data_IF_709667901557
#
_entry.id   IF_709667901557
#
_cell.length_a   1.000
_cell.length_b   1.000
_cell.length_c   1.000
_cell.angle_alpha   90.00
_cell.angle_beta   90.00
_cell.angle_gamma   90.00
#
_symmetry.space_group_name_H-M   'P 1'
#
loop_
_entity.id
_entity.type
_entity.pdbx_description
1 polymer ?
#
# COMPACT_ATOMS: atom_id res chain seq x y z
N UNK A 1 14.10 -40.19 -27.42
CA UNK A 1 13.16 -39.19 -26.89
C UNK A 1 11.82 -39.42 -26.46
N UNK A 2 11.01 -40.44 -27.15
CA UNK A 2 9.94 -40.82 -26.87
C UNK A 2 9.85 -41.15 -25.31
N UNK A 3 10.29 -41.98 -24.92
CA UNK A 3 10.40 -42.81 -23.41
C UNK A 3 10.41 -42.08 -22.49
N UNK A 4 11.37 -40.33 -22.42
CA UNK A 4 11.16 -39.72 -22.07
C UNK A 4 9.97 -38.50 -21.65
N UNK A 5 9.22 -38.39 -22.38
CA UNK A 5 7.93 -38.06 -22.61
C UNK A 5 7.12 -39.27 -22.06
N UNK A 6 6.82 -39.81 -22.28
CA UNK A 6 5.45 -40.81 -21.64
C UNK A 6 5.89 -41.03 -20.14
N UNK A 7 7.14 -41.14 -19.69
CA UNK A 7 7.42 -40.54 -17.97
C UNK A 7 6.71 -39.34 -17.58
N UNK A 8 7.01 -37.96 -18.51
CA UNK A 8 6.55 -37.06 -17.58
C UNK A 8 4.60 -36.72 -18.31
N UNK A 9 4.40 -37.19 -18.74
CA UNK A 9 2.77 -37.57 -18.81
C UNK A 9 2.50 -38.26 -17.77
N UNK A 10 3.20 -39.46 -17.26
CA UNK A 10 2.63 -39.90 -16.01
C UNK A 10 2.58 -39.03 -15.05
N UNK A 11 3.69 -38.38 -14.72
CA UNK A 11 3.57 -37.36 -13.66
C UNK A 11 2.45 -36.06 -14.04
N UNK A 12 2.13 -35.54 -14.88
CA UNK A 12 1.24 -34.17 -15.19
C UNK A 12 0.10 -35.03 -14.60
N UNK A 13 -0.59 -36.41 -15.15
CA UNK A 13 -1.79 -36.94 -15.11
C UNK A 13 -2.05 -36.63 -13.15
N UNK A 14 -0.90 -36.94 -12.76
CA UNK A 14 -1.29 -37.16 -10.64
C UNK A 14 -1.66 -35.32 -10.77
N UNK A 15 -1.26 -34.40 -11.38
CA UNK A 15 -1.21 -32.70 -10.86
C UNK A 15 -3.05 -32.77 -11.74
N UNK A 16 -3.35 -33.26 -12.68
CA UNK A 16 -4.77 -33.10 -13.10
C UNK A 16 -6.05 -32.87 -12.53
N UNK A 17 -6.35 -33.72 -11.36
CA UNK A 17 -6.85 -33.65 -10.13
C UNK A 17 -6.77 -32.11 -9.78
N UNK A 18 -5.75 -31.53 -9.25
CA UNK A 18 -5.25 -30.51 -8.70
C UNK A 18 -5.74 -29.44 -9.35
N UNK A 19 -5.40 -29.13 -10.77
CA UNK A 19 -5.39 -28.27 -11.24
C UNK A 19 -7.02 -27.96 -12.16
N UNK A 20 -7.87 -29.20 -11.88
CA UNK A 20 -9.44 -29.21 -12.21
C UNK A 20 -9.82 -28.65 -10.79
N UNK A 21 -9.05 -28.97 -9.68
CA UNK A 21 -9.79 -28.42 -8.45
C UNK A 21 -9.70 -26.64 -8.12
N UNK A 22 -8.90 -26.30 -9.09
CA UNK A 22 -7.68 -25.04 -8.99
C UNK A 22 -8.89 -24.45 -9.69
N UNK A 23 -9.16 -24.77 -11.06
CA UNK A 23 -10.23 -23.89 -11.72
C UNK A 23 -11.72 -24.50 -11.93
N UNK A 24 -12.29 -25.16 -10.89
CA UNK A 24 -13.56 -25.02 -10.45
C UNK A 24 -13.31 -24.29 -9.47
N UNK A 25 -12.64 -24.26 -8.25
CA UNK A 25 -12.41 -23.40 -7.31
C UNK A 25 -12.99 -21.72 -7.73
N UNK A 26 -12.09 -21.62 -8.86
CA UNK A 26 -12.14 -20.27 -9.91
C UNK A 26 -13.39 -19.99 -10.26
N UNK A 27 -13.90 -21.18 -10.93
CA UNK A 27 -15.33 -21.31 -11.30
C UNK A 27 -16.56 -21.08 -10.21
N UNK A 28 -16.38 -21.54 -9.06
CA UNK A 28 -17.26 -21.89 -8.03
C UNK A 28 -17.30 -19.90 -7.39
N UNK A 29 -16.50 -18.84 -7.90
CA UNK A 29 -16.18 -17.78 -7.46
C UNK A 29 -17.46 -16.38 -8.24
N UNK A 30 -17.92 -15.77 -7.31
CA UNK A 30 -19.45 -15.05 -7.89
C UNK A 30 -18.97 -14.29 -9.37
N UNK A 31 -17.58 -14.31 -9.29
CA UNK A 31 -17.10 -13.35 -10.80
C UNK A 31 -17.08 -14.33 -11.62
N UNK A 32 -16.59 -15.77 -11.66
CA UNK A 32 -16.65 -17.00 -12.23
C UNK A 32 -15.32 -17.15 -12.73
N UNK A 33 -15.08 -16.93 -13.89
CA UNK A 33 -14.18 -17.34 -15.15
C UNK A 33 -13.27 -15.90 -15.39
N UNK A 34 -14.04 -15.14 -15.12
CA UNK A 34 -13.86 -13.73 -15.17
C UNK A 34 -12.58 -13.10 -13.97
N UNK A 35 -12.46 -13.50 -13.04
CA UNK A 35 -11.66 -13.15 -12.32
C UNK A 35 -9.92 -13.86 -12.42
N UNK A 36 -9.94 -15.24 -13.11
CA UNK A 36 -9.38 -16.06 -13.87
C UNK A 36 -8.73 -14.98 -14.46
N UNK A 37 -9.29 -14.52 -15.56
CA UNK A 37 -8.46 -13.76 -16.67
C UNK A 37 -8.69 -12.29 -16.59
N UNK A 38 -8.68 -11.64 -15.19
CA UNK A 38 -8.73 -10.77 -14.36
C UNK A 38 -7.21 -10.11 -14.58
N UNK A 39 -6.97 -11.13 -13.84
CA UNK A 39 -5.46 -11.15 -12.89
C UNK A 39 -3.99 -11.01 -14.31
N UNK A 40 -4.64 -11.67 -15.57
CA UNK A 40 -3.74 -12.07 -16.53
C UNK A 40 -3.73 -10.82 -17.87
N UNK A 41 -5.14 -9.99 -17.48
CA UNK A 41 -5.50 -9.18 -18.55
C UNK A 41 -5.08 -7.69 -18.03
N UNK A 42 -4.73 -7.66 -16.34
CA UNK A 42 -4.36 -6.50 -15.62
C UNK A 42 -2.91 -6.33 -15.92
N UNK A 43 -2.23 -7.48 -15.83
CA UNK A 43 -1.01 -7.23 -15.80
C UNK A 43 -0.19 -7.24 -17.04
N UNK A 44 -0.16 -7.17 -18.29
CA UNK A 44 0.36 -6.49 -19.51
C UNK A 44 0.05 -5.53 -19.87
N UNK A 45 -1.62 -5.20 -19.72
CA UNK A 45 -2.51 -4.29 -20.52
C UNK A 45 -3.34 -3.66 -20.00
N UNK A 46 -3.86 -3.96 -18.79
CA UNK A 46 -5.10 -3.32 -18.31
C UNK A 46 -4.55 -1.77 -17.45
N UNK A 47 -5.43 -1.22 -18.91
CA UNK A 47 -5.39 0.47 -17.83
C UNK A 47 -4.74 1.29 -16.74
N UNK A 48 -4.39 2.02 -17.87
CA UNK A 48 -3.37 3.04 -17.57
C UNK A 48 -3.69 3.74 -15.90
N UNK A 49 -5.01 4.05 -15.52
CA UNK A 49 -4.90 4.94 -14.27
C UNK A 49 -4.14 3.59 -13.09
N UNK A 50 -4.11 2.66 -13.26
CA UNK A 50 -3.82 1.92 -12.37
C UNK A 50 -2.49 1.61 -12.41
N UNK A 51 -1.99 1.48 -13.53
CA UNK A 51 -0.35 1.63 -13.72
C UNK A 51 0.19 2.30 -13.57
N UNK A 52 -0.37 4.23 -13.22
CA UNK A 52 0.10 5.14 -13.01
C UNK A 52 -0.12 5.81 -11.23
N UNK A 53 -0.99 5.26 -11.15
CA UNK A 53 -1.41 5.65 -9.43
C UNK A 53 -1.51 4.76 -8.38
N UNK A 54 -1.46 3.07 -8.56
CA UNK A 54 -1.29 2.31 -8.26
C UNK A 54 0.15 1.87 -8.22
N UNK A 55 0.64 1.92 -6.49
CA UNK A 55 2.36 2.21 -6.62
C UNK A 55 2.79 0.59 -6.97
N UNK A 56 2.05 -0.39 -6.69
CA UNK A 56 2.27 -1.90 -6.51
C UNK A 56 1.67 -1.98 -8.12
N UNK A 57 0.91 -1.73 -8.96
CA UNK A 57 0.85 -1.87 -10.30
C UNK A 57 1.36 -1.13 -10.97
N UNK A 58 2.57 -0.61 -10.53
CA UNK A 58 3.38 0.34 -11.30
C UNK A 58 4.59 -1.00 -12.56
N UNK A 59 5.03 -0.50 -13.59
CA UNK A 59 5.90 -1.14 -14.22
C UNK A 59 7.48 -1.09 -13.04
N UNK A 60 7.91 -2.13 -13.08
CA UNK A 60 9.19 -2.54 -12.19
C UNK A 60 10.12 -1.86 -12.31
N UNK A 61 10.32 -1.09 -13.78
CA UNK A 61 11.07 0.07 -14.18
C UNK A 61 10.46 1.34 -14.05
N UNK A 62 9.75 1.74 -13.69
CA UNK A 62 9.54 2.98 -12.99
C UNK A 62 10.08 3.62 -12.21
N UNK A 63 10.90 5.02 -12.75
CA UNK A 63 11.74 5.43 -12.13
C UNK A 63 12.00 5.45 -10.47
N UNK A 64 10.84 5.12 -9.89
CA UNK A 64 10.50 5.03 -8.36
C UNK A 64 10.88 3.69 -7.90
N UNK A 65 11.06 3.14 -8.54
CA UNK A 65 11.24 1.32 -8.21
C UNK A 65 12.78 0.94 -9.02
N UNK A 66 12.88 1.48 -9.97
CA UNK A 66 14.00 0.84 -10.80
C UNK A 66 15.92 0.82 -10.08
N UNK A 67 15.51 1.70 -8.82
CA UNK A 67 16.58 1.71 -8.10
C UNK A 67 16.68 0.93 -6.38
N UNK A 68 15.70 0.41 -6.57
CA UNK A 68 15.14 -0.70 -5.24
C UNK A 68 16.08 -1.62 -5.17
N UNK A 69 16.26 -2.39 -4.10
CA UNK A 69 17.38 -3.57 -3.87
C UNK A 69 16.48 -4.63 -4.69
N UNK A 70 15.27 -4.80 -4.02
CA UNK A 70 14.40 -5.89 -4.72
C UNK A 70 14.86 -5.85 -5.88
N UNK A 71 14.15 -5.16 -7.23
CA UNK A 71 14.23 -5.11 -8.34
C UNK A 71 15.77 -5.03 -9.06
N UNK A 72 16.81 -4.87 -7.97
CA UNK A 72 18.14 -5.21 -8.67
C UNK A 72 18.79 -6.61 -8.49
N UNK A 73 18.26 -7.10 -7.55
CA UNK A 73 18.02 -8.59 -6.90
C UNK A 73 17.31 -9.49 -8.04
N UNK A 74 16.29 -9.03 -8.32
CA UNK A 74 15.41 -9.37 -9.48
C UNK A 74 16.08 -9.44 -10.73
N UNK A 75 16.83 -8.14 -11.64
CA UNK A 75 18.02 -8.43 -12.43
C UNK A 75 19.07 -9.29 -12.22
N UNK A 76 19.93 -9.31 -11.38
CA UNK A 76 20.88 -9.99 -11.01
C UNK A 76 20.24 -11.51 -11.39
N UNK A 77 18.89 -11.91 -10.59
CA UNK A 77 19.09 -13.43 -10.84
C UNK A 77 18.49 -13.54 -12.04
N UNK A 78 17.88 -13.01 -12.94
CA UNK A 78 17.51 -13.36 -14.05
C UNK A 78 18.87 -13.08 -15.33
N UNK A 79 19.24 -12.02 -14.83
CA UNK A 79 20.92 -12.32 -16.02
C UNK A 79 21.52 -13.77 -15.68
N UNK A 80 21.70 -13.92 -14.01
CA UNK A 80 22.48 -15.35 -13.83
C UNK A 80 21.47 -16.33 -14.51
N UNK A 81 20.35 -16.49 -14.20
CA UNK A 81 19.41 -17.57 -14.52
C UNK A 81 19.49 -17.72 -16.52
N UNK A 82 19.69 -16.32 -17.50
CA UNK A 82 19.38 -16.31 -18.63
C UNK A 82 21.32 -16.63 -19.24
N UNK A 83 22.29 -16.17 -18.37
CA UNK A 83 23.40 -17.18 -18.58
C UNK A 83 23.44 -18.32 -18.37
N UNK A 84 23.01 -19.17 -17.93
CA UNK A 84 23.06 -20.50 -17.49
C UNK A 84 22.03 -21.14 -18.72
N UNK A 85 21.30 -20.56 -19.23
CA UNK A 85 20.10 -20.89 -19.82
C UNK A 85 20.61 -21.15 -21.39
N UNK A 86 21.46 -19.78 -21.65
CA UNK A 86 23.03 -19.94 -22.63
C UNK A 86 23.90 -21.02 -22.50
N UNK A 87 24.17 -20.95 -21.89
CA UNK A 87 25.05 -22.17 -21.32
C UNK A 87 24.58 -23.37 -21.79
N UNK A 88 23.45 -23.89 -21.33
CA UNK A 88 22.94 -25.18 -21.59
C UNK A 88 22.55 -24.99 -23.11
N UNK A 89 22.48 -24.18 -23.62
CA UNK A 89 22.37 -24.28 -25.33
C UNK A 89 23.87 -24.75 -25.54
N UNK A 90 24.54 -23.69 -25.50
CA UNK A 90 26.45 -24.22 -25.48
C UNK A 90 26.61 -25.44 -25.63
N UNK A 91 26.22 -26.27 -24.62
CA UNK A 91 26.33 -27.73 -24.22
C UNK A 91 25.84 -28.72 -25.00
N UNK A 92 24.47 -28.20 -26.11
CA UNK A 92 23.50 -28.99 -27.33
C UNK A 92 22.44 -29.21 -26.30
N UNK A 93 22.26 -29.00 -25.15
CA UNK A 93 21.00 -29.03 -24.40
C UNK A 93 19.70 -28.55 -25.09
N UNK A 94 18.77 -28.62 -25.43
CA UNK A 94 17.60 -27.86 -26.07
C UNK A 94 16.20 -27.02 -24.44
N UNK A 95 16.67 -26.99 -23.19
CA UNK A 95 15.64 -27.09 -22.53
C UNK A 95 14.29 -25.67 -22.89
N UNK A 96 13.80 -25.67 -23.93
CA UNK A 96 12.83 -25.10 -24.27
C UNK A 96 11.51 -24.47 -23.59
N UNK A 97 10.99 -25.75 -22.72
CA UNK A 97 10.58 -25.84 -21.72
C UNK A 97 10.71 -24.51 -20.47
N UNK A 98 11.83 -25.18 -19.81
CA UNK A 98 13.01 -24.09 -19.13
C UNK A 98 12.63 -22.57 -19.36
N UNK A 99 13.22 -22.33 -20.90
CA UNK A 99 13.15 -20.82 -21.36
C UNK A 99 11.55 -20.46 -21.44
N UNK A 100 10.59 -21.03 -21.44
CA UNK A 100 9.35 -20.42 -21.50
C UNK A 100 8.81 -20.21 -20.59
N UNK A 101 9.22 -21.25 -19.61
CA UNK A 101 8.80 -20.59 -17.64
C UNK A 101 9.90 -19.33 -17.44
N UNK A 102 10.95 -19.76 -17.88
CA UNK A 102 11.67 -18.39 -17.62
C UNK A 102 11.24 -16.81 -18.29
N UNK A 103 11.15 -17.17 -19.24
CA UNK A 103 10.56 -16.05 -19.40
C UNK A 103 9.34 -15.29 -19.62
N UNK A 104 7.98 -16.18 -19.31
CA UNK A 104 6.87 -15.92 -18.68
C UNK A 104 7.00 -15.08 -17.17
N UNK A 105 8.00 -16.03 -16.51
CA UNK A 105 8.28 -15.50 -15.22
C UNK A 105 9.37 -13.73 -15.35
N UNK A 106 9.92 -13.76 -16.00
CA UNK A 106 10.60 -12.43 -16.49
C UNK A 106 9.28 -11.11 -16.65
N UNK A 107 8.40 -11.94 -17.84
CA UNK A 107 7.86 -10.70 -18.34
C UNK A 107 6.64 -10.34 -16.86
N UNK A 108 5.89 -11.22 -16.58
CA UNK A 108 5.49 -11.24 -15.30
C UNK A 108 6.28 -10.32 -14.23
N UNK A 109 7.24 -10.17 -13.75
CA UNK A 109 8.10 -9.46 -13.04
C UNK A 109 8.73 -8.08 -12.94
N UNK A 110 8.67 -7.78 -14.87
CA UNK A 110 8.83 -6.66 -15.53
C UNK A 110 7.28 -5.96 -15.38
N UNK A 111 6.36 -6.78 -15.13
CA UNK A 111 5.47 -6.28 -15.81
C UNK A 111 4.70 -5.01 -14.95
N UNK A 112 4.46 -5.69 -13.40
CA UNK A 112 4.49 -4.56 -12.56
C UNK A 112 5.40 -5.02 -11.38
N UNK A 113 5.94 -3.92 -9.98
CA UNK A 113 6.39 -4.12 -8.80
C UNK A 113 6.35 -5.31 -8.22
N UNK A 114 4.99 -5.64 -8.19
CA UNK A 114 4.14 -6.62 -6.99
C UNK A 114 4.30 -8.41 -7.90
N UNK A 115 4.84 -8.41 -8.71
CA UNK A 115 4.96 -9.62 -9.51
C UNK A 115 6.58 -10.00 -8.89
N UNK A 116 7.49 -8.69 -8.89
CA UNK A 116 8.86 -8.96 -8.60
C UNK A 116 9.02 -9.82 -7.59
N UNK A 117 8.72 -9.87 -6.38
CA UNK A 117 8.99 -10.98 -5.16
C UNK A 117 8.52 -12.06 -5.51
N UNK A 118 7.31 -12.25 -6.49
CA UNK A 118 6.94 -14.09 -7.03
C UNK A 118 7.72 -14.58 -7.59
N UNK A 119 7.84 -13.56 -8.92
CA UNK A 119 9.30 -14.08 -9.83
C UNK A 119 10.27 -14.03 -8.83
N UNK A 120 11.12 -13.56 -7.80
CA UNK A 120 12.10 -13.86 -7.45
C UNK A 120 12.07 -15.23 -6.80
N UNK A 121 10.97 -15.62 -5.81
CA UNK A 121 11.08 -16.87 -5.22
C UNK A 121 10.82 -18.13 -6.14
N UNK A 122 10.08 -17.94 -7.50
CA UNK A 122 10.02 -19.29 -8.89
C UNK A 122 11.53 -19.27 -9.48
N UNK A 123 12.25 -18.25 -9.60
CA UNK A 123 13.32 -17.80 -10.42
C UNK A 123 14.43 -18.95 -10.33
N UNK A 124 14.84 -19.14 -8.80
CA UNK A 124 15.86 -20.00 -8.68
C UNK A 124 15.42 -21.60 -8.29
N UNK A 125 14.04 -21.76 -8.35
CA UNK A 125 13.86 -23.36 -8.83
C UNK A 125 13.88 -23.86 -10.29
N UNK A 126 13.66 -22.40 -11.68
CA UNK A 126 14.09 -22.58 -12.32
C UNK A 126 15.88 -22.62 -12.48
N UNK A 127 16.48 -22.04 -12.05
CA UNK A 127 18.04 -22.28 -12.26
C UNK A 127 18.21 -23.56 -11.19
N UNK A 128 17.30 -24.51 -10.27
CA UNK A 128 18.13 -25.75 -10.11
C UNK A 128 17.59 -26.59 -10.99
N UNK A 129 16.40 -26.45 -11.47
CA UNK A 129 16.17 -27.48 -12.57
C UNK A 129 16.96 -26.70 -14.00
N UNK A 130 17.80 -25.83 -14.56
CA UNK A 130 18.70 -25.62 -15.60
C UNK A 130 20.09 -26.47 -14.95
N UNK A 131 20.63 -26.56 -14.21
CA UNK A 131 21.69 -26.91 -13.03
C UNK A 131 21.98 -28.25 -13.05
N UNK A 132 20.46 -28.99 -12.97
CA UNK A 132 20.62 -30.10 -12.91
C UNK A 132 20.99 -30.90 -13.99
N UNK A 133 20.35 -30.45 -15.40
CA UNK A 133 20.65 -31.04 -16.54
C UNK A 133 21.67 -30.83 -17.12
N UNK A 134 23.19 -30.29 -16.28
CA UNK A 134 24.72 -30.11 -16.51
C UNK A 134 25.20 -31.42 -15.47
N UNK A 135 24.47 -31.43 -14.66
CA UNK A 135 24.93 -32.53 -14.00
C UNK A 135 24.54 -34.18 -13.96
N UNK A 136 23.59 -34.00 -14.76
CA UNK A 136 23.17 -35.56 -14.89
C UNK A 136 24.34 -36.08 -16.31
N UNK A 137 25.06 -37.26 -15.32
CA UNK A 137 25.85 -37.80 -15.54
C UNK A 137 25.66 -38.65 -17.20
N UNK A 138 26.54 -38.53 -17.64
CA UNK A 138 26.50 -39.21 -19.13
C UNK A 138 26.33 -40.64 -19.06
N UNK A 139 26.81 -41.43 -18.38
CA UNK A 139 27.69 -42.64 -17.49
C UNK A 139 26.52 -43.58 -16.76
N UNK A 140 25.38 -42.76 -16.44
CA UNK A 140 24.59 -43.92 -15.28
C UNK A 140 24.65 -43.93 -14.10
N UNK A 141 25.55 -42.85 -13.52
CA UNK A 141 25.69 -43.13 -12.19
C UNK A 141 24.90 -42.48 -11.45
N UNK A 142 23.89 -42.62 -10.71
CA UNK A 142 23.08 -41.70 -9.50
C UNK A 142 23.91 -40.39 -9.06
N UNK A 143 24.32 -39.53 -9.50
CA UNK A 143 25.09 -38.22 -8.43
C UNK A 143 24.34 -38.00 -7.21
N UNK A 144 25.30 -38.13 -6.22
CA UNK A 144 24.73 -37.04 -5.37
C UNK A 144 24.22 -35.75 -5.31
N UNK A 145 24.48 -35.27 -6.63
CA UNK A 145 24.28 -33.18 -6.99
C UNK A 145 23.00 -33.03 -6.80
N UNK A 146 21.88 -33.61 -7.24
CA UNK A 146 20.33 -33.15 -7.66
C UNK A 146 20.01 -33.26 -5.59
N UNK A 147 20.43 -33.76 -5.03
CA UNK A 147 20.08 -33.68 -3.66
C UNK A 147 20.50 -32.70 -2.99
N UNK A 148 22.32 -32.41 -2.72
CA UNK A 148 22.67 -31.22 -2.77
C UNK A 148 22.16 -29.92 -3.20
N UNK A 149 21.80 -30.14 -4.63
CA UNK A 149 21.02 -28.86 -5.26
C UNK A 149 19.78 -28.69 -4.53
N UNK A 150 19.18 -29.73 -4.25
CA UNK A 150 17.80 -29.67 -3.72
C UNK A 150 17.44 -28.94 -2.19
N UNK A 151 18.52 -29.37 -1.43
CA UNK A 151 19.00 -28.87 -0.03
C UNK A 151 19.31 -28.18 -0.07
N UNK A 152 20.55 -27.33 -1.42
CA UNK A 152 20.57 -25.92 -1.53
C UNK A 152 19.73 -24.95 -1.30
N UNK A 153 18.84 -25.14 -2.48
CA UNK A 153 17.83 -24.75 -2.64
C UNK A 153 16.91 -24.16 -1.27
N UNK A 154 16.41 -25.85 -0.84
CA UNK A 154 15.77 -25.22 0.63
C UNK A 154 16.47 -24.58 1.71
N UNK A 155 17.40 -24.57 1.59
CA UNK A 155 18.35 -23.99 2.89
C UNK A 155 18.23 -22.68 2.44
N UNK A 156 17.97 -22.12 1.31
CA UNK A 156 18.24 -20.78 0.96
C UNK A 156 16.57 -20.29 0.81
N UNK A 157 15.91 -20.59 0.42
CA UNK A 157 14.46 -21.00 0.82
C UNK A 157 14.16 -20.56 2.10
N UNK A 158 14.17 -21.68 3.40
CA UNK A 158 14.24 -21.36 4.47
C UNK A 158 15.06 -20.45 5.60
N UNK A 159 16.22 -19.80 4.80
CA UNK A 159 17.09 -18.48 5.43
C UNK A 159 16.44 -17.76 4.89
N UNK A 160 15.92 -17.27 3.73
CA UNK A 160 15.14 -16.13 3.53
C UNK A 160 13.64 -16.27 4.43
N UNK A 161 13.07 -17.10 4.36
CA UNK A 161 11.65 -17.42 5.53
C UNK A 161 12.04 -16.57 6.43
N UNK A 162 13.21 -17.39 7.36
CA UNK A 162 13.61 -17.24 8.82
C UNK A 162 14.03 -15.74 8.73
N UNK A 163 14.94 -15.49 7.80
CA UNK A 163 15.47 -13.42 8.02
C UNK A 163 13.98 -12.57 7.94
N UNK A 164 12.58 -12.87 7.45
CA UNK A 164 11.68 -12.51 6.75
C UNK A 164 11.12 -12.43 8.26
N UNK A 165 11.05 -13.74 8.66
CA UNK A 165 10.00 -14.09 9.83
C UNK A 165 10.48 -13.06 11.07
N UNK A 166 12.07 -13.14 11.36
CA UNK A 166 12.72 -13.02 12.40
C UNK A 166 13.27 -11.41 12.60
N UNK A 167 13.69 -11.06 11.27
CA UNK A 167 14.39 -9.41 11.10
C UNK A 167 13.70 -8.45 10.33
N UNK A 168 12.10 -9.20 10.52
CA UNK A 168 11.07 -8.32 9.61
C UNK A 168 11.81 -7.70 8.19
N UNK A 169 11.10 -6.76 7.38
CA UNK A 169 10.89 -6.29 6.71
C UNK A 169 10.54 -4.71 6.94
N UNK A 170 11.57 -3.48 6.48
CA UNK A 170 11.39 -1.99 6.89
C UNK A 170 10.30 -1.75 5.98
N UNK A 171 9.18 -1.93 6.06
CA UNK A 171 8.09 -0.80 4.91
C UNK A 171 8.41 0.35 5.12
N UNK A 172 7.51 1.41 3.86
CA UNK A 172 7.75 2.88 4.23
C UNK A 172 6.83 3.05 5.29
N UNK A 173 6.14 2.39 6.50
CA UNK A 173 5.30 2.32 7.41
C UNK A 173 6.40 2.00 8.72
N UNK A 174 7.62 1.68 8.30
CA UNK A 174 8.39 1.53 9.54
C UNK A 174 8.41 -0.21 9.96
N UNK A 175 9.15 0.02 11.15
CA UNK A 175 9.46 -1.39 11.51
C UNK A 175 8.04 -2.70 11.74
N UNK A 176 8.08 -3.56 10.74
CA UNK A 176 6.95 -4.64 11.14
C UNK A 176 7.56 -5.72 12.07
N UNK A 177 6.33 -5.75 13.71
CA UNK A 177 6.21 -6.28 14.56
C UNK A 177 5.94 -8.00 14.54
N UNK A 178 6.33 -8.81 14.14
CA UNK A 178 5.53 -10.03 14.67
C UNK A 178 4.03 -10.32 15.79
N UNK A 179 3.38 -10.33 15.04
CA UNK A 179 2.04 -10.35 15.92
C UNK A 179 0.58 -10.79 15.08
N UNK A 180 -0.63 -10.70 15.78
CA UNK A 180 -1.91 -11.11 14.88
C UNK A 180 -2.46 -9.52 15.21
N UNK A 181 -3.09 -9.10 14.52
CA UNK A 181 -3.88 -7.79 13.86
C UNK A 181 -3.51 -6.81 13.12
N UNK A 182 -4.14 -5.44 12.79
CA UNK A 182 -2.97 -4.62 11.85
C UNK A 182 -2.46 -3.69 12.88
N UNK A 183 -1.24 -3.20 12.13
CA UNK A 183 -0.41 -2.13 12.44
C UNK A 183 -1.00 -0.89 12.30
N UNK A 184 -1.20 -0.36 14.03
CA UNK A 184 -2.02 0.91 14.03
C UNK A 184 -0.76 2.31 13.31
N UNK A 185 0.36 1.84 13.28
CA UNK A 185 1.33 2.93 12.21
C UNK A 185 1.02 3.31 10.67
N UNK A 186 -0.02 2.23 10.42
CA UNK A 186 -0.35 2.38 8.99
C UNK A 186 -1.79 2.53 8.49
N UNK A 187 -2.78 2.27 9.76
CA UNK A 187 -4.09 3.12 9.79
C UNK A 187 -4.48 3.93 10.86
N UNK A 188 -5.50 4.71 10.18
CA UNK A 188 -5.76 5.61 10.79
C UNK A 188 -6.78 5.67 12.02
N UNK A 189 -6.46 4.46 12.96
CA UNK A 189 -7.34 4.08 14.34
C UNK A 189 -7.72 5.06 14.82
N UNK A 190 -7.48 5.91 15.56
CA UNK A 190 -8.05 7.49 15.81
C UNK A 190 -8.49 8.30 15.45
N UNK A 191 -8.67 8.23 14.28
CA UNK A 191 -9.09 9.29 13.67
C UNK A 191 -10.10 8.45 13.17
N UNK A 192 -10.16 7.25 12.67
CA UNK A 192 -11.39 6.56 13.01
C UNK A 192 -12.32 6.12 13.39
N UNK A 193 -11.73 5.99 14.76
CA UNK A 193 -12.62 6.15 16.29
C UNK A 193 -13.34 7.05 16.98
N UNK A 194 -12.85 8.53 16.23
CA UNK A 194 -12.83 10.20 16.38
C UNK A 194 -14.49 10.53 15.60
N UNK A 195 -14.09 9.74 14.10
CA UNK A 195 -15.19 9.88 13.21
C UNK A 195 -16.98 9.01 13.88
N UNK A 196 -16.01 7.87 14.34
CA UNK A 196 -16.98 6.95 14.71
C UNK A 196 -17.85 7.42 16.08
N UNK A 197 -17.21 8.36 16.81
CA UNK A 197 -17.77 8.98 17.59
C UNK A 197 -18.63 10.27 17.90
N UNK A 198 -18.38 10.94 16.59
CA UNK A 198 -18.87 12.27 16.28
C UNK A 198 -19.19 12.01 14.72
N UNK A 199 -20.86 11.70 14.99
CA UNK A 199 -21.48 11.49 13.61
C UNK A 199 -21.77 12.76 12.45
N UNK A 200 -20.90 12.70 11.34
CA UNK A 200 -20.74 13.67 10.44
C UNK A 200 -21.63 13.64 9.24
N UNK A 201 -22.35 14.82 9.07
CA UNK A 201 -23.62 14.46 7.79
C UNK A 201 -22.89 14.69 6.88
N UNK A 202 -23.31 14.21 5.91
CA UNK A 202 -23.03 13.69 3.98
C UNK A 202 -21.65 12.45 4.26
N UNK A 203 -21.39 12.29 2.83
CA UNK A 203 -20.64 11.02 2.85
C UNK A 203 -19.05 12.11 3.06
N UNK A 204 -18.37 10.43 3.62
CA UNK A 204 -16.91 10.79 3.99
C UNK A 204 -15.98 10.74 2.33
N UNK A 205 -14.84 11.68 2.11
CA UNK A 205 -14.06 11.41 1.56
C UNK A 205 -12.99 11.02 1.93
N UNK A 206 -12.84 9.98 1.62
CA UNK A 206 -10.92 9.18 2.01
C UNK A 206 -10.51 8.53 1.30
N UNK A 207 -8.90 8.49 1.93
CA UNK A 207 -8.07 8.30 1.01
C UNK A 207 -7.77 6.70 0.75
N UNK A 208 -7.50 6.47 -0.78
CA UNK A 208 -7.31 5.20 -1.11
C UNK A 208 -6.95 4.21 0.13
N UNK A 209 -5.89 4.55 0.31
CA UNK A 209 -4.93 3.15 1.03
C UNK A 209 -5.96 3.38 2.18
N UNK A 210 -6.86 4.10 3.00
CA UNK A 210 -7.42 4.07 4.19
C UNK A 210 -8.74 3.11 3.82
N UNK A 211 -9.53 3.49 2.57
CA UNK A 211 -10.80 3.39 2.48
C UNK A 211 -11.20 1.36 3.06
N UNK A 212 -10.41 0.53 2.42
CA UNK A 212 -10.84 -0.78 2.79
C UNK A 212 -10.28 -1.08 4.50
N UNK A 213 -9.76 -0.49 5.23
CA UNK A 213 -9.70 -0.26 6.86
C UNK A 213 -10.94 0.13 7.23
N UNK A 214 -10.86 1.22 6.46
CA UNK A 214 -11.91 2.03 7.39
C UNK A 214 -13.90 1.19 6.78
N UNK A 215 -14.03 0.81 5.87
CA UNK A 215 -14.69 0.13 5.47
C UNK A 215 -15.34 -0.91 6.04
N UNK A 216 -13.96 -2.02 6.51
CA UNK A 216 -13.92 -2.91 7.83
C UNK A 216 -14.43 -2.16 9.06
N UNK A 217 -13.68 -1.33 9.45
CA UNK A 217 -13.75 -0.97 10.47
C UNK A 217 -15.28 -0.19 10.89
N UNK A 218 -15.46 0.51 10.40
CA UNK A 218 -17.18 1.00 10.41
C UNK A 218 -17.99 0.41 9.97
N UNK A 219 -18.22 -1.09 9.69
CA UNK A 219 -19.22 -1.87 9.08
C UNK A 219 -20.26 -1.31 8.11
N UNK A 220 -19.46 -0.48 7.20
CA UNK A 220 -20.61 0.71 6.00
C UNK A 220 -21.16 1.87 6.91
N UNK A 221 -20.85 2.14 7.87
CA UNK A 221 -21.34 3.65 8.60
C UNK A 221 -20.31 3.85 9.77
N UNK A 222 -19.89 5.31 9.29
CA UNK A 222 -20.41 6.25 8.61
C UNK A 222 -20.31 5.99 6.79
N UNK A 223 -20.95 6.70 6.09
CA UNK A 223 -20.79 6.20 4.63
C UNK A 223 -19.47 6.48 3.91
N UNK A 224 -18.95 5.53 3.63
CA UNK A 224 -17.16 6.36 2.55
C UNK A 224 -17.58 6.83 1.51
N UNK A 225 -16.87 7.45 0.58
CA UNK A 225 -17.15 7.32 -0.72
C UNK A 225 -16.45 6.75 -1.62
N UNK A 226 -15.34 6.23 -1.38
CA UNK A 226 -14.34 5.46 -1.39
C UNK A 226 -13.93 3.91 -0.49
N UNK A 227 -14.35 2.58 -0.94
CA UNK A 227 -13.97 1.53 -0.05
C UNK A 227 -12.48 1.31 -0.18
N UNK A 228 -11.55 1.81 -0.98
CA UNK A 228 -10.15 1.08 -1.20
C UNK A 228 -10.25 0.14 -2.57
N UNK A 229 -11.17 -0.61 -3.11
CA UNK A 229 -10.97 -1.28 -4.15
C UNK A 229 -11.43 -0.60 -5.03
N UNK A 230 -10.61 -0.48 -6.41
CA UNK A 230 -10.67 -0.36 -7.53
C UNK A 230 -11.60 -1.47 -8.30
N UNK A 231 -13.05 -1.37 -8.42
CA UNK A 231 -13.82 -2.25 -9.49
C UNK A 231 -14.53 -1.80 -10.35
N UNK A 232 -14.78 -0.11 -10.55
CA UNK A 232 -14.79 0.30 -11.87
C UNK A 232 -14.04 1.36 -11.83
N UNK A 233 -13.21 1.45 -12.56
CA UNK A 233 -12.06 2.08 -13.49
C UNK A 233 -12.40 3.47 -13.40
N UNK A 234 -13.95 3.47 -14.24
CA UNK A 234 -14.24 4.72 -14.96
C UNK A 234 -14.60 5.84 -13.94
N UNK A 235 -14.69 5.11 -12.33
CA UNK A 235 -15.64 5.69 -11.29
C UNK A 235 -13.74 6.68 -10.98
N UNK A 236 -12.93 5.31 -10.54
CA UNK A 236 -11.87 5.89 -10.20
C UNK A 236 -11.02 6.99 -10.63
N UNK A 237 -11.28 7.08 -12.06
CA UNK A 237 -10.63 8.09 -12.80
C UNK A 237 -11.23 9.10 -12.80
N UNK A 238 -12.80 9.22 -13.07
CA UNK A 238 -13.43 10.40 -13.20
C UNK A 238 -14.64 10.79 -12.08
N UNK A 239 -14.32 10.05 -11.23
CA UNK A 239 -14.75 10.33 -9.58
C UNK A 239 -13.61 10.45 -8.63
N UNK A 240 -13.05 9.54 -8.25
CA UNK A 240 -12.06 9.62 -6.86
C UNK A 240 -11.00 10.39 -7.43
N UNK A 241 -10.08 10.58 -8.67
CA UNK A 241 -9.06 10.95 -8.83
C UNK A 241 -9.10 12.52 -9.02
N UNK A 242 -10.00 12.96 -10.07
CA UNK A 242 -10.39 13.72 -10.46
C UNK A 242 -10.87 14.77 -9.68
N UNK A 243 -11.39 14.41 -8.22
CA UNK A 243 -11.18 15.69 -7.49
C UNK A 243 -9.89 16.33 -7.13
N UNK A 244 -8.90 15.77 -7.40
CA UNK A 244 -7.75 16.18 -7.47
C UNK A 244 -7.14 17.07 -8.64
N UNK A 245 -7.73 17.28 -9.97
CA UNK A 245 -7.54 17.42 -11.06
C UNK A 245 -7.83 18.99 -10.96
N UNK A 246 -8.89 19.92 -10.83
CA UNK A 246 -9.31 20.89 -10.97
C UNK A 246 -10.28 21.32 -9.48
N UNK A 247 -10.60 22.97 -9.43
CA UNK A 247 -11.32 23.36 -8.31
C UNK A 247 -12.63 22.79 -9.12
N UNK A 248 -13.00 23.21 -10.12
CA UNK A 248 -14.31 23.03 -10.99
C UNK A 248 -14.34 21.57 -10.62
N UNK A 249 -13.63 20.61 -10.47
CA UNK A 249 -13.93 18.74 -10.42
C UNK A 249 -14.17 18.79 -8.76
N UNK A 250 -13.51 19.64 -8.49
CA UNK A 250 -13.68 19.17 -6.72
C UNK A 250 -15.13 19.60 -6.21
N UNK A 251 -15.26 20.79 -6.57
CA UNK A 251 -16.66 21.70 -6.44
C UNK A 251 -17.60 20.33 -7.07
N UNK A 252 -17.90 19.79 -7.89
CA UNK A 252 -18.71 18.91 -8.42
C UNK A 252 -18.63 17.60 -7.69
N UNK A 253 -17.53 17.03 -7.15
CA UNK A 253 -17.34 16.37 -6.98
C UNK A 253 -18.03 16.17 -5.38
N UNK A 254 -17.77 17.19 -4.47
CA UNK A 254 -18.50 17.52 -2.98
C UNK A 254 -19.82 17.68 -3.36
N UNK A 255 -20.50 18.11 -4.22
CA UNK A 255 -21.83 18.80 -4.35
C UNK A 255 -22.86 17.15 -4.92
N UNK A 256 -22.01 16.62 -5.89
CA UNK A 256 -22.92 15.45 -6.21
C UNK A 256 -23.11 14.29 -5.46
N UNK A 257 -22.44 14.21 -4.91
CA UNK A 257 -22.03 13.06 -3.76
C UNK A 257 -22.36 13.68 -2.20
N UNK A 258 -22.61 14.98 -2.26
CA UNK A 258 -22.50 15.34 -0.76
C UNK A 258 -21.61 15.16 0.34
N UNK A 259 -20.80 15.47 -0.24
CA UNK A 259 -19.73 15.38 0.71
C UNK A 259 -19.58 16.90 1.94
N UNK A 260 -19.30 15.41 3.06
CA UNK A 260 -19.11 16.39 4.37
C UNK A 260 -18.07 16.61 5.28
N UNK A 261 -17.00 15.41 4.95
CA UNK A 261 -15.86 15.31 5.40
C UNK A 261 -14.64 14.49 4.26
N UNK A 262 -13.66 15.35 4.64
CA UNK A 262 -12.38 15.01 4.19
C UNK A 262 -11.35 14.09 5.22
N UNK A 263 -11.26 12.47 5.20
CA UNK A 263 -10.32 12.04 5.73
C UNK A 263 -9.14 11.28 5.26
N UNK A 264 -7.92 12.34 4.87
CA UNK A 264 -7.21 11.99 4.01
C UNK A 264 -5.38 11.91 4.88
N UNK A 265 -4.74 10.79 4.01
CA UNK A 265 -3.23 10.84 5.07
C UNK A 265 -2.33 12.40 4.88
N UNK A 266 -1.75 12.34 6.40
CA UNK A 266 -1.41 13.80 6.40
C UNK A 266 0.24 13.93 5.37
N UNK A 267 0.18 15.14 4.75
CA UNK A 267 1.46 15.44 3.90
C UNK A 267 1.58 16.56 3.66
N UNK A 268 3.16 16.94 3.57
CA UNK A 268 3.19 18.37 3.52
C UNK A 268 2.28 19.26 2.52
N UNK A 269 1.67 19.63 3.16
CA UNK A 269 1.02 21.24 2.04
C UNK A 269 0.89 22.36 2.65
N UNK A 270 0.32 23.37 1.64
CA UNK A 270 0.04 24.32 2.35
C UNK A 270 -1.01 25.00 1.30
N UNK A 271 -1.57 26.61 1.30
CA UNK A 271 -2.62 26.74 0.37
C UNK A 271 -1.96 27.29 -0.83
N UNK A 272 -0.23 27.58 -1.10
CA UNK A 272 -0.49 27.28 -2.55
C UNK A 272 0.98 26.67 -2.96
N UNK A 273 0.59 25.45 -2.20
CA UNK A 273 1.34 24.53 -2.48
C UNK A 273 1.17 22.50 -2.00
N UNK A 274 1.25 21.52 -2.64
CA UNK A 274 0.90 20.23 -2.26
C UNK A 274 -0.38 19.65 -3.18
N UNK A 275 -1.06 18.78 -2.94
CA UNK A 275 -2.36 18.10 -3.93
C UNK A 275 -3.03 19.26 -3.95
N UNK A 276 -4.03 19.53 -4.89
CA UNK A 276 -5.33 20.40 -5.21
C UNK A 276 -6.39 20.30 -4.39
N UNK A 277 -6.82 18.90 -3.58
CA UNK A 277 -7.51 18.63 -2.51
C UNK A 277 -7.27 19.15 -1.22
N UNK A 278 -6.00 19.22 -0.90
CA UNK A 278 -5.43 19.64 0.09
C UNK A 278 -5.47 21.54 0.15
N UNK A 279 -5.70 22.04 -1.06
CA UNK A 279 -5.06 23.50 -1.34
C UNK A 279 -6.79 24.26 -1.40
N UNK A 280 -7.76 22.94 -2.01
CA UNK A 280 -9.24 23.65 -1.41
C UNK A 280 -9.31 23.34 -0.35
N UNK A 281 -9.56 22.55 0.09
CA UNK A 281 -9.99 22.22 1.74
C UNK A 281 -9.22 23.21 2.81
N UNK A 282 -7.37 23.98 2.65
CA UNK A 282 -7.01 24.76 3.65
C UNK A 282 -7.27 26.66 2.80
N UNK A 283 -7.93 26.88 1.91
CA UNK A 283 -8.50 27.95 1.49
C UNK A 283 -9.39 28.75 1.69
N UNK A 284 -10.55 27.47 1.52
CA UNK A 284 -11.99 27.47 1.07
C UNK A 284 -12.66 27.68 3.03
N UNK A 285 -13.05 28.37 3.21
CA UNK A 285 -13.60 28.91 4.90
C UNK A 285 -14.61 27.82 4.91
N UNK A 286 -15.75 27.25 4.32
CA UNK A 286 -16.58 26.19 4.72
C UNK A 286 -15.54 24.84 5.25
N UNK A 287 -14.01 24.71 5.21
CA UNK A 287 -13.91 23.47 5.63
C UNK A 287 -13.23 23.54 6.72
N UNK A 288 -13.26 22.92 7.68
CA UNK A 288 -12.94 23.00 9.14
C UNK A 288 -12.36 21.81 9.44
N UNK A 289 -10.68 22.21 10.17
CA UNK A 289 -9.63 20.87 10.62
C UNK A 289 -10.09 20.87 11.96
N UNK A 290 -10.55 19.37 12.29
CA UNK A 290 -11.09 19.10 13.20
C UNK A 290 -10.42 17.88 13.72
N UNK A 291 -9.77 17.48 13.14
CA UNK A 291 -8.83 16.50 14.13
C UNK A 291 -7.40 16.69 12.99
N UNK A 292 -6.19 16.11 13.39
CA UNK A 292 -4.67 15.41 12.94
C UNK A 292 -3.63 14.81 13.49
N UNK A 293 -3.17 14.30 13.36
CA UNK A 293 -2.26 13.60 13.78
C UNK A 293 -0.68 13.26 12.79
N UNK A 294 0.10 12.20 12.95
CA UNK A 294 1.25 12.24 11.93
C UNK A 294 0.67 11.14 10.82
N UNK A 295 -0.60 10.59 11.04
CA UNK A 295 -1.07 9.91 9.99
C UNK A 295 -2.16 10.01 9.01
N UNK A 296 -3.18 11.06 9.68
CA UNK A 296 -4.54 11.24 9.27
C UNK A 296 -4.99 12.78 9.61
N UNK A 297 -5.08 13.64 8.61
CA UNK A 297 -6.29 15.02 8.93
C UNK A 297 -7.14 14.94 8.56
N UNK A 298 -8.66 14.82 9.37
CA UNK A 298 -9.77 15.02 9.26
C UNK A 298 -10.68 16.52 9.19
N UNK A 299 -11.00 16.59 7.66
CA UNK A 299 -11.67 18.29 7.59
C UNK A 299 -13.32 17.82 7.45
N UNK A 300 -13.98 18.72 8.15
CA UNK A 300 -15.54 18.95 8.08
C UNK A 300 -16.21 20.49 7.48
N UNK A 301 -16.79 20.07 6.64
CA UNK A 301 -18.27 20.77 6.07
C UNK A 301 -18.37 21.48 6.94
N UNK A 302 -18.62 22.77 6.73
CA UNK A 302 -19.60 23.85 7.69
C UNK A 302 -20.87 24.14 7.53
N UNK A 303 -21.41 22.87 7.99
CA UNK A 303 -23.13 22.91 8.08
C UNK A 303 -23.69 23.06 9.07
N UNK A 304 -24.62 23.10 9.20
CA UNK A 304 -25.72 23.38 10.57
C UNK A 304 -25.77 22.19 11.30
N UNK A 305 -25.44 20.85 11.05
CA UNK A 305 -25.44 19.66 11.34
C UNK A 305 -24.48 19.30 12.01
N UNK A 306 -23.36 19.44 11.61
CA UNK A 306 -21.80 19.67 11.98
C UNK A 306 -21.09 20.52 12.44
N UNK A 307 -22.16 22.11 13.23
CA UNK A 307 -21.85 23.00 13.95
C UNK A 307 -21.10 22.68 15.48
N UNK A 308 -21.56 21.49 16.12
CA UNK A 308 -21.56 20.90 17.17
C UNK A 308 -20.15 20.60 17.49
N UNK A 309 -19.89 19.45 16.55
CA UNK A 309 -18.45 19.10 15.90
C UNK A 309 -17.36 20.19 16.22
N UNK A 310 -17.67 21.07 14.99
CA UNK A 310 -17.03 22.35 14.58
C UNK A 310 -16.43 23.22 15.82
N UNK A 311 -17.69 23.50 16.34
CA UNK A 311 -16.89 23.97 17.83
C UNK A 311 -16.45 23.81 18.66
N UNK A 312 -16.56 22.16 19.02
CA UNK A 312 -15.77 21.51 20.18
C UNK A 312 -14.12 21.29 19.48
N UNK A 313 -14.40 21.02 17.88
CA UNK A 313 -13.32 20.50 18.11
C UNK A 313 -12.10 21.55 16.83
N UNK A 314 -12.22 22.38 15.77
CA UNK A 314 -12.13 22.60 15.11
C UNK A 314 -10.86 23.27 15.60
N UNK A 315 -9.61 22.95 15.08
CA UNK A 315 -7.80 23.22 15.09
C UNK A 315 -8.20 25.24 14.41
N UNK A 316 -8.19 26.39 14.81
CA UNK A 316 -8.70 27.47 14.36
C UNK A 316 -6.66 28.10 13.98
N UNK A 317 -6.31 28.23 15.50
CA UNK A 317 -5.05 28.33 15.37
C UNK A 317 -3.45 26.97 15.31
N UNK A 318 -3.68 26.29 15.82
CA UNK A 318 -3.29 25.11 15.49
C UNK A 318 -3.18 24.02 14.61
N UNK A 319 -3.23 25.08 13.08
CA UNK A 319 -3.06 24.20 11.98
C UNK A 319 -1.72 23.96 12.04
N UNK A 320 -1.03 22.66 11.49
CA UNK A 320 0.09 22.51 10.75
C UNK A 320 0.68 22.30 9.33
N UNK A 321 -0.61 22.57 8.54
CA UNK A 321 -0.30 23.31 7.29
C UNK A 321 -0.29 25.24 7.29
N UNK A 322 -0.45 25.52 8.11
CA UNK A 322 -0.90 26.99 8.33
C UNK A 322 -0.25 27.14 9.54
N UNK A 323 1.34 27.93 9.47
CA UNK A 323 1.99 28.22 10.43
C UNK A 323 1.63 29.93 10.55
N UNK A 324 0.90 30.54 9.77
CA UNK A 324 0.70 32.13 9.45
C UNK A 324 -0.32 31.84 10.67
N UNK A 325 -1.29 30.77 10.85
CA UNK A 325 -2.83 31.19 11.99
C UNK A 325 -2.01 31.10 13.16
N UNK A 326 -0.86 30.05 13.20
CA UNK A 326 -0.26 29.75 15.14
C UNK A 326 0.03 31.45 15.35
N UNK A 327 0.98 32.10 14.60
CA UNK A 327 1.40 33.35 14.91
C UNK A 327 0.42 33.95 15.07
N UNK A 328 -0.75 34.43 14.46
CA UNK A 328 -1.86 35.78 14.15
C UNK A 328 -2.53 34.68 16.01
N UNK A 329 -3.07 33.39 16.38
CA UNK A 329 -3.13 33.25 17.19
C UNK A 329 -2.30 33.31 18.72
N UNK A 330 -0.83 33.45 18.23
CA UNK A 330 -0.37 33.48 19.79
C UNK A 330 -0.54 35.58 19.68
N UNK A 331 -1.17 35.89 19.04
CA UNK A 331 -1.02 37.77 19.10
C UNK A 331 -2.20 38.01 19.74
N UNK A 332 -3.50 37.14 18.83
CA UNK A 332 -5.08 37.65 19.31
C UNK A 332 -5.57 36.35 20.40
N UNK A 333 -5.19 35.50 20.89
CA UNK A 333 -5.99 34.86 21.06
C UNK A 333 -4.72 33.56 21.33
N UNK A 334 -3.91 33.89 22.64
CA UNK A 334 -3.06 33.23 22.88
C UNK A 334 -3.64 31.74 24.48
N UNK A 335 -4.51 32.22 24.72
CA UNK A 335 -5.40 31.27 25.42
C UNK A 335 -6.16 30.03 24.68
N UNK A 336 -6.54 30.41 23.26
CA UNK A 336 -7.19 29.56 22.97
C UNK A 336 -6.27 28.58 21.94
N UNK A 337 -5.19 28.99 21.79
CA UNK A 337 -3.95 28.25 21.09
C UNK A 337 -3.57 27.34 21.98
N UNK A 338 -3.16 27.82 23.33
CA UNK A 338 -2.75 26.77 24.53
C UNK A 338 -4.28 25.41 24.82
N UNK A 339 -5.23 25.67 24.32
CA UNK A 339 -6.26 24.88 24.67
C UNK A 339 -5.87 23.78 23.73
N UNK A 340 -5.63 24.11 22.39
CA UNK A 340 -5.72 23.44 20.79
C UNK A 340 -4.27 22.91 21.31
N UNK A 341 -3.63 22.95 21.88
CA UNK A 341 -2.28 22.20 21.48
C UNK A 341 -2.51 21.41 22.83
N UNK A 342 -3.22 21.68 24.03
CA UNK A 342 -3.79 21.01 25.29
C UNK A 342 -4.91 19.72 24.34
N UNK A 343 -5.39 19.67 24.16
CA UNK A 343 -5.92 19.28 23.13
C UNK A 343 -5.32 18.19 22.04
N UNK A 344 -5.26 18.20 21.57
CA UNK A 344 -3.64 17.89 20.72
C UNK A 344 -2.98 16.68 21.33
N UNK A 345 -2.39 17.54 22.68
CA UNK A 345 -1.31 16.51 23.21
C UNK A 345 -1.78 15.44 23.93
N UNK A 346 -3.33 15.81 24.39
CA UNK A 346 -4.13 15.03 25.06
C UNK A 346 -4.64 13.57 24.06
N UNK A 347 -4.71 14.32 23.01
CA UNK A 347 -5.23 12.73 21.68
C UNK A 347 -3.97 12.09 21.82
N UNK A 348 -3.38 12.74 20.85
CA UNK A 348 -1.73 12.42 20.92
C UNK A 348 -0.36 12.97 21.43
N UNK A 349 -0.61 12.28 22.27
CA UNK A 349 0.91 12.71 23.40
C UNK A 349 2.07 12.83 23.03
N UNK A 350 2.59 11.72 21.92
CA UNK A 350 3.51 12.33 21.21
C UNK A 350 3.75 12.97 19.67
N UNK A 351 3.03 13.51 19.93
CA UNK A 351 2.93 14.50 18.60
C UNK A 351 3.86 15.45 18.83
N UNK A 352 4.25 15.67 17.47
CA UNK A 352 5.81 15.92 17.43
C UNK A 352 6.25 18.10 17.33
N UNK A 353 4.62 18.26 16.61
CA UNK A 353 4.77 19.54 16.44
C UNK A 353 3.98 20.22 17.33
N UNK A 354 2.57 19.95 18.14
CA UNK A 354 2.40 20.08 19.14
C UNK A 354 3.50 20.54 19.91
N UNK A 355 4.00 19.05 20.37
CA UNK A 355 4.98 18.92 21.45
C UNK A 355 6.16 20.31 21.46
N UNK A 356 6.01 20.59 20.08
CA UNK A 356 7.62 21.78 20.07
C UNK A 356 6.74 23.14 19.82
N UNK A 357 5.93 23.22 20.14
CA UNK A 357 4.74 24.45 19.99
C UNK A 357 4.99 24.89 21.86
N UNK A 358 4.63 23.92 22.43
CA UNK A 358 4.54 23.95 23.70
C UNK A 358 6.03 24.07 24.35
N UNK A 359 7.07 23.51 24.21
CA UNK A 359 8.58 24.12 24.48
C UNK A 359 9.49 24.71 24.42
N UNK A 360 8.35 25.22 22.60
CA UNK A 360 9.59 26.72 22.02
C UNK A 360 8.32 28.07 22.29
N UNK A 361 7.50 27.53 22.14
CA UNK A 361 6.39 28.98 22.58
C UNK A 361 6.54 29.03 24.05
N UNK A 362 5.42 28.04 24.59
CA UNK A 362 4.79 28.32 25.60
C UNK A 362 5.93 27.93 27.19
N UNK A 363 7.25 27.29 26.54
CA UNK A 363 8.10 27.18 27.40
C UNK A 363 8.23 26.45 28.63
N UNK A 364 7.00 25.44 28.55
CA UNK A 364 6.90 24.06 29.23
C UNK A 364 7.42 22.90 28.40
N UNK A 365 7.33 21.65 29.36
CA UNK A 365 7.18 20.33 28.90
C UNK A 365 6.06 20.11 28.81
N UNK A 366 5.75 19.03 27.82
CA UNK A 366 4.68 18.46 27.57
C UNK A 366 3.66 17.45 28.81
N UNK A 367 4.46 17.51 29.75
CA UNK A 367 3.62 17.02 30.95
C UNK A 367 3.59 17.79 32.42
N UNK A 368 4.40 18.99 31.68
CA UNK A 368 3.98 20.08 33.40
C UNK A 368 2.38 20.95 32.67
N UNK A 369 2.80 21.36 31.05
CA UNK A 369 1.78 21.88 30.30
C UNK A 369 0.55 21.06 30.30
N UNK A 370 -0.07 19.99 30.25
CA UNK A 370 -1.26 19.04 30.43
C UNK A 370 -1.61 19.23 31.98
N UNK A 371 -0.95 19.16 32.78
CA UNK A 371 -0.98 19.03 34.30
C UNK A 371 -1.47 20.58 34.72
N UNK A 372 -1.39 21.71 33.78
CA UNK A 372 -1.86 22.79 34.12
C UNK A 372 -3.06 22.99 33.84
N UNK A 373 -3.58 22.28 32.40
CA UNK A 373 -5.01 22.18 31.85
C UNK A 373 -6.12 21.12 32.43
N UNK A 374 -5.20 20.33 33.78
CA UNK A 374 -6.75 19.57 34.47
C UNK A 374 -6.35 17.74 33.94
N UNK A 375 -5.38 17.82 33.80
CA UNK A 375 -4.65 16.60 33.56
C UNK A 375 -4.27 15.82 33.83
N UNK A 376 -4.49 15.01 35.09
CA UNK A 376 -3.70 14.28 36.00
C UNK A 376 -2.24 13.57 35.57
#
# INVERSE_FOLDING_TARGET
VLGAAALRWREWRRWLPFAAVCVLACLAHPDGPRHLVWAIQSAPGGNGAFRQHNVEMMPTFAPMHAASREVVQFELLCAGIGLALLASFVKGARPWFTVCVFAALVWLGCSTIRYVTTASMALPVVLAGVLATWSAPRDGARGRWPVLATLATAAVALVSSATVAFSGYTPSTGERRVGFGLDRSAYPFDAAEFVRAHPIDGGIFDEHSFGAFLAWQWNGKPKLYFHGYVLDERFYEREYLAVNASAAEFTRIVDEHDLGAFLLGRMPATPNSGPLVFRELLTRPEWRLVWWDDLAVLFVKDRPENAALIAESEFRYVDPFRTDRLNAGLKQDAKRVEQECARQLRRVPNDRWARSIVEQVFKQTPATFLRAHGTP
#
